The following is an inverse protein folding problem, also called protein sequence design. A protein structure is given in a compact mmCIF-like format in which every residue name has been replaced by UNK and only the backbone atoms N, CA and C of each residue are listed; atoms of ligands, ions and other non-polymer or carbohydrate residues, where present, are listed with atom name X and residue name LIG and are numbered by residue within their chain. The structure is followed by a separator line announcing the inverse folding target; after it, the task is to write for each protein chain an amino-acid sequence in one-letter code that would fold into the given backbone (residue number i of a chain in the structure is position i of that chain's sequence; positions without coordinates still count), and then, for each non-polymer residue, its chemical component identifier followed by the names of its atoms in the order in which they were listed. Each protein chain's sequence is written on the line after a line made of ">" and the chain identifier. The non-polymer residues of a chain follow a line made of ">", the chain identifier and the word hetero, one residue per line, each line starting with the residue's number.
data_IF_807909726392
#
_entry.id   IF_807909726392
#
_cell.length_a   1.000
_cell.length_b   1.000
_cell.length_c   1.000
_cell.angle_alpha   90.00
_cell.angle_beta   90.00
_cell.angle_gamma   90.00
#
_symmetry.space_group_name_H-M   'P 1'
#
loop_
_entity.id
_entity.type
_entity.pdbx_description
1 polymer ?
#
# COMPACT_ATOMS: atom_id res chain seq x y z
N UNK A 1 50.15 -5.04 -7.00
CA UNK A 1 49.22 -5.24 -7.96
C UNK A 1 47.94 -5.51 -7.75
N UNK A 2 46.44 -4.64 -7.33
CA UNK A 2 45.26 -4.86 -7.26
C UNK A 2 44.94 -5.45 -5.66
N UNK A 3 44.56 -4.43 -5.25
CA UNK A 3 43.46 -4.99 -4.35
C UNK A 3 42.19 -4.99 -4.74
N UNK A 4 41.30 -6.20 -4.30
CA UNK A 4 39.86 -6.18 -4.77
C UNK A 4 38.75 -5.02 -3.97
N UNK A 5 39.00 -4.52 -3.13
CA UNK A 5 38.34 -3.56 -2.55
C UNK A 5 37.47 -2.68 -3.51
N UNK A 6 37.93 -2.10 -4.69
CA UNK A 6 37.62 -0.74 -4.94
C UNK A 6 36.43 -0.76 -6.14
N UNK A 7 35.24 -1.53 -5.55
CA UNK A 7 33.87 -1.74 -6.48
C UNK A 7 32.55 -1.68 -5.65
N UNK A 8 32.24 -0.74 -4.93
CA UNK A 8 31.28 -0.10 -4.54
C UNK A 8 31.11 1.10 -4.89
N UNK A 9 31.14 1.25 -6.06
CA UNK A 9 31.14 2.62 -7.07
C UNK A 9 29.32 2.67 -6.54
N UNK A 10 29.36 4.14 -5.90
CA UNK A 10 27.98 4.77 -5.76
C UNK A 10 26.38 4.24 -5.90
N UNK A 11 26.27 3.53 -4.48
CA UNK A 11 24.79 4.29 -4.47
C UNK A 11 24.33 5.38 -3.73
N UNK A 12 23.65 5.80 -4.87
CA UNK A 12 23.18 7.21 -5.15
C UNK A 12 21.78 6.96 -3.88
N UNK A 13 22.09 7.71 -2.49
CA UNK A 13 21.24 7.43 -2.30
C UNK A 13 20.18 8.70 -2.56
N UNK A 14 18.97 8.03 -2.86
CA UNK A 14 17.77 9.36 -3.11
C UNK A 14 17.12 9.49 -1.91
N UNK A 15 17.68 10.50 -1.18
CA UNK A 15 16.93 11.15 -0.10
C UNK A 15 15.86 11.45 0.05
N UNK A 16 14.60 10.65 0.27
CA UNK A 16 13.40 10.55 0.42
C UNK A 16 12.80 11.59 1.83
N UNK A 17 11.72 12.67 1.48
CA UNK A 17 11.60 13.62 2.94
C UNK A 17 10.68 12.73 3.48
N UNK A 18 11.02 12.76 4.83
CA UNK A 18 10.12 11.53 5.54
C UNK A 18 8.42 12.70 5.87
N UNK A 19 8.59 13.76 5.52
CA UNK A 19 7.33 15.12 5.40
C UNK A 19 6.20 14.66 4.51
N UNK A 20 5.58 14.14 5.07
CA UNK A 20 4.56 14.25 3.78
C UNK A 20 3.64 15.82 3.71
N UNK A 21 3.75 16.47 2.51
CA UNK A 21 3.33 17.70 2.81
C UNK A 21 2.23 17.73 1.19
N UNK A 22 1.98 18.42 1.40
CA UNK A 22 0.52 18.70 0.62
C UNK A 22 -0.71 17.42 0.57
N UNK A 23 -1.53 17.01 -0.32
CA UNK A 23 -2.48 16.55 -0.39
C UNK A 23 -3.44 15.82 0.99
N UNK A 24 -3.58 17.48 1.40
CA UNK A 24 -4.75 16.65 2.82
C UNK A 24 -6.75 16.70 2.02
N UNK A 25 -6.65 17.24 1.06
CA UNK A 25 -8.03 17.08 0.62
C UNK A 25 -8.32 15.71 0.18
N UNK A 26 -6.85 14.97 -0.92
CA UNK A 26 -7.05 13.82 -0.87
C UNK A 26 -6.91 12.26 0.46
N UNK A 27 -6.53 13.25 1.27
CA UNK A 27 -6.43 11.95 2.40
C UNK A 27 -7.53 12.21 2.83
N UNK A 28 -7.92 13.37 3.37
CA UNK A 28 -9.45 13.41 3.86
C UNK A 28 -10.11 12.53 3.24
N UNK A 29 -10.45 12.65 1.85
CA UNK A 29 -11.26 11.68 1.23
C UNK A 29 -11.36 10.08 1.25
N UNK A 30 -9.89 9.64 1.12
CA UNK A 30 -9.78 8.59 2.08
C UNK A 30 -9.97 7.89 3.38
N UNK A 31 -9.59 9.20 4.43
CA UNK A 31 -9.82 8.53 5.51
C UNK A 31 -12.00 8.81 5.55
N UNK A 32 -12.37 9.79 5.12
CA UNK A 32 -13.75 9.83 4.76
C UNK A 32 -14.37 8.33 4.47
N UNK A 33 -13.79 8.25 3.10
CA UNK A 33 -14.70 6.80 3.22
C UNK A 33 -14.08 6.09 4.23
N UNK A 34 -13.05 6.20 4.92
CA UNK A 34 -12.94 4.92 6.02
C UNK A 34 -14.08 4.73 7.44
N UNK A 35 -14.07 5.76 7.52
CA UNK A 35 -15.15 6.51 8.49
C UNK A 35 -16.39 5.69 7.89
N UNK A 36 -16.90 5.80 6.61
CA UNK A 36 -18.23 5.34 6.13
C UNK A 36 -17.76 3.46 5.88
N UNK A 37 -16.70 2.88 5.72
CA UNK A 37 -17.00 1.70 5.18
C UNK A 37 -17.33 0.80 6.87
N UNK A 38 -16.16 1.76 7.88
CA UNK A 38 -16.56 1.64 9.45
C UNK A 38 -17.99 1.21 10.19
N UNK A 39 -18.31 2.44 9.66
CA UNK A 39 -20.36 2.82 10.02
C UNK A 39 -21.23 1.71 8.96
N UNK A 40 -20.23 1.01 7.96
CA UNK A 40 -21.37 -0.55 7.60
C UNK A 40 -21.60 -0.24 6.17
N UNK A 41 -20.87 0.82 5.28
CA UNK A 41 -21.30 1.35 4.42
C UNK A 41 -20.19 0.87 3.34
N UNK A 42 -19.90 -0.42 2.72
CA UNK A 42 -18.58 -0.56 1.34
C UNK A 42 -18.22 0.53 0.58
N UNK A 43 -16.96 1.04 0.47
CA UNK A 43 -16.22 1.70 0.16
C UNK A 43 -15.38 1.56 -1.20
N UNK A 44 -15.45 1.98 -2.29
CA UNK A 44 -14.48 1.52 -3.56
C UNK A 44 -13.88 2.84 -3.97
N UNK A 45 -12.84 2.74 -4.20
CA UNK A 45 -12.04 4.49 -4.72
C UNK A 45 -10.88 3.75 -5.58
N UNK A 46 -10.86 4.86 -6.37
CA UNK A 46 -9.47 4.61 -7.77
C UNK A 46 -8.76 6.04 -7.52
N UNK A 47 -7.12 5.70 -6.93
CA UNK A 47 -6.32 6.47 -6.93
C UNK A 47 -5.76 6.88 -8.64
N UNK A 48 -6.37 7.62 -9.20
CA UNK A 48 -5.58 8.15 -10.72
C UNK A 48 -4.35 8.62 -10.49
N UNK A 49 -3.91 9.22 -11.50
CA UNK A 49 -2.14 10.53 -11.55
C UNK A 49 -1.45 9.92 -11.99
N UNK A 50 -0.35 11.23 -12.51
CA UNK A 50 0.59 11.02 -13.21
C UNK A 50 1.57 9.87 -12.69
N UNK A 51 3.14 9.50 -13.30
CA UNK A 51 3.88 8.54 -12.61
C UNK A 51 4.65 9.68 -12.07
N UNK A 52 5.49 9.50 -10.61
CA UNK A 52 6.38 10.13 -9.61
C UNK A 52 4.67 11.29 -9.02
N UNK A 53 3.43 11.64 -9.02
CA UNK A 53 3.12 12.43 -8.26
C UNK A 53 2.72 11.94 -6.73
N UNK A 54 3.24 10.78 -6.35
CA UNK A 54 2.97 10.48 -4.96
C UNK A 54 2.13 9.55 -4.14
N UNK A 55 1.71 9.13 -5.91
CA UNK A 55 0.32 7.92 -5.25
C UNK A 55 0.28 6.87 -4.22
N UNK A 56 1.42 6.11 -4.61
CA UNK A 56 2.44 5.69 -3.14
C UNK A 56 2.19 5.66 -2.13
N UNK A 57 2.63 7.17 -1.76
CA UNK A 57 3.35 7.87 -0.62
C UNK A 57 1.40 7.94 0.32
N UNK A 58 0.73 8.50 -1.03
CA UNK A 58 -0.63 9.29 -0.24
C UNK A 58 -1.38 7.86 0.34
N UNK A 59 -0.68 6.42 -0.34
CA UNK A 59 -1.70 5.13 0.44
C UNK A 59 -0.92 4.89 1.94
N UNK A 60 0.32 4.72 1.36
CA UNK A 60 1.34 4.73 2.59
C UNK A 60 1.02 5.06 3.78
N UNK A 61 0.70 6.48 3.75
CA UNK A 61 -0.34 7.57 5.00
C UNK A 61 -1.45 7.20 5.12
N UNK A 62 -2.06 7.34 4.59
CA UNK A 62 -3.58 6.35 4.65
C UNK A 62 -3.51 5.19 5.57
N UNK A 63 -2.91 4.21 4.93
CA UNK A 63 -2.88 3.02 5.85
C UNK A 63 -2.01 3.15 7.09
N UNK A 64 -1.20 3.71 7.47
CA UNK A 64 -0.71 4.21 8.42
C UNK A 64 -1.56 4.80 9.45
N UNK A 65 -2.71 5.94 8.93
CA UNK A 65 -3.85 6.29 9.80
C UNK A 65 -4.64 5.32 9.67
N UNK A 66 -4.61 4.47 8.72
CA UNK A 66 -5.98 3.10 9.34
C UNK A 66 -5.84 2.80 10.29
N UNK A 67 -4.29 1.99 10.54
CA UNK A 67 -3.61 1.30 11.16
C UNK A 67 -3.76 1.72 12.61
N UNK A 68 -3.91 2.83 12.75
CA UNK A 68 -3.77 3.79 13.62
C UNK A 68 -4.85 3.80 14.65
N UNK A 69 -6.00 3.66 13.82
CA UNK A 69 -7.26 3.99 14.36
C UNK A 69 -7.72 2.27 14.06
N UNK A 70 -7.10 0.85 13.95
CA UNK A 70 -7.39 0.30 14.21
C UNK A 70 -8.39 -0.57 13.01
N UNK A 71 -7.83 -0.27 12.14
CA UNK A 71 -8.57 -0.50 11.02
C UNK A 71 -7.54 -1.92 10.14
N UNK A 72 -8.05 -3.28 10.31
CA UNK A 72 -6.90 -3.92 9.37
C UNK A 72 -6.62 -3.54 8.14
N UNK A 73 -5.49 -3.91 7.52
CA UNK A 73 -5.42 -3.46 6.57
C UNK A 73 -4.02 -4.28 5.84
N UNK A 74 -4.33 -4.88 4.19
CA UNK A 74 -3.67 -5.43 3.48
C UNK A 74 -3.61 -4.41 2.17
N UNK A 75 -2.24 -5.09 1.79
CA UNK A 75 -1.93 -4.55 0.43
C UNK A 75 -1.78 -5.78 -0.59
N UNK A 76 -2.18 -5.70 -1.95
CA UNK A 76 -2.14 -6.96 -2.61
C UNK A 76 -1.18 -6.00 -4.36
N UNK A 77 -0.59 -6.84 -4.76
CA UNK A 77 0.49 -5.88 -5.42
C UNK A 77 0.17 -6.37 -6.94
N UNK A 78 0.46 -5.79 -8.13
CA UNK A 78 0.62 -6.41 -9.95
C UNK A 78 1.72 -5.91 -10.33
N UNK A 79 2.64 -7.58 -10.64
CA UNK A 79 3.32 -7.68 -10.31
C UNK A 79 3.66 -7.38 -11.77
N UNK A 80 4.10 -6.89 -12.57
CA UNK A 80 4.40 -7.34 -14.37
C UNK A 80 5.67 -8.65 -14.33
N UNK A 81 4.55 -9.70 -14.27
CA UNK A 81 4.91 -11.00 -14.47
C UNK A 81 4.56 -11.30 -15.61
N UNK A 82 5.29 -10.59 -16.86
CA UNK A 82 5.20 -11.07 -18.23
C UNK A 82 3.90 -11.44 -18.70
N UNK A 83 3.63 -12.10 -20.10
CA UNK A 83 2.90 -12.27 -20.73
C UNK A 83 1.85 -13.28 -19.90
N UNK A 84 2.42 -14.29 -18.87
CA UNK A 84 1.16 -14.92 -17.93
C UNK A 84 1.30 -14.35 -16.45
N UNK A 85 1.07 -12.96 -16.43
CA UNK A 85 0.55 -12.84 -15.29
C UNK A 85 -0.37 -13.34 -15.01
N UNK A 86 -0.64 -13.90 -13.18
CA UNK A 86 -1.41 -14.36 -12.70
C UNK A 86 -3.03 -13.65 -12.79
N UNK A 87 -3.88 -14.01 -12.85
CA UNK A 87 -5.61 -13.97 -12.71
C UNK A 87 -5.16 -13.00 -11.13
N UNK A 88 -5.90 -12.03 -11.12
CA UNK A 88 -6.56 -11.86 -9.61
C UNK A 88 -4.97 -12.19 -8.41
N UNK A 89 -3.56 -11.99 -9.09
CA UNK A 89 -2.52 -12.35 -8.08
C UNK A 89 -2.74 -10.99 -6.63
N UNK A 90 -3.31 -10.13 -6.96
CA UNK A 90 -3.43 -8.66 -6.39
C UNK A 90 -3.87 -9.11 -5.19
N UNK A 91 -4.82 -9.32 -5.57
CA UNK A 91 -6.42 -9.59 -4.66
C UNK A 91 -5.92 -11.16 -3.93
N UNK A 92 -5.34 -12.29 -4.27
CA UNK A 92 -4.90 -13.41 -3.58
C UNK A 92 -4.14 -13.14 -2.95
N UNK A 93 -2.93 -12.25 -2.79
CA UNK A 93 -2.09 -11.92 -1.98
C UNK A 93 -2.31 -11.07 -1.27
N UNK A 94 -3.11 -10.39 -1.39
CA UNK A 94 -4.28 -9.40 -0.07
C UNK A 94 -5.24 -10.33 0.96
N UNK A 95 -6.16 -11.18 0.28
CA UNK A 95 -7.19 -12.47 0.90
C UNK A 95 -6.08 -13.10 1.66
N UNK A 96 -4.77 -13.71 1.07
CA UNK A 96 -3.44 -14.30 1.74
C UNK A 96 -3.21 -13.93 3.48
N UNK A 97 -2.58 -12.64 3.15
CA UNK A 97 -2.31 -11.73 4.18
C UNK A 97 -3.55 -11.32 5.63
N UNK A 98 -4.83 -10.91 4.96
CA UNK A 98 -5.70 -10.86 5.55
C UNK A 98 -6.20 -12.33 6.91
N UNK A 99 -6.23 -13.41 5.75
CA UNK A 99 -6.73 -14.92 6.57
C UNK A 99 -5.53 -15.08 7.71
N UNK A 100 -4.01 -14.61 7.16
CA UNK A 100 -2.75 -14.77 8.36
C UNK A 100 -2.81 -13.63 9.43
N UNK A 101 -3.86 -12.71 9.61
CA UNK A 101 -4.04 -11.84 10.50
C UNK A 101 -5.32 -11.68 11.03
N UNK A 102 -6.04 -12.52 10.93
CA UNK A 102 -7.72 -12.69 11.29
C UNK A 102 -7.93 -13.98 11.30
N UNK A 103 -7.22 -15.02 10.99
CA UNK A 103 -7.50 -16.64 10.63
C UNK A 103 -8.98 -16.42 11.13
N UNK A 104 -9.70 -17.27 11.79
CA UNK A 104 -11.16 -17.66 12.16
C UNK A 104 -12.12 -16.96 12.31
N UNK A 105 -11.32 -15.52 12.79
CA UNK A 105 -12.36 -14.39 12.72
C UNK A 105 -12.70 -14.31 11.39
N UNK A 106 -11.88 -14.38 10.49
CA UNK A 106 -12.43 -13.85 8.74
C UNK A 106 -13.39 -14.99 8.36
N UNK A 107 -13.50 -16.24 8.95
CA UNK A 107 -14.59 -17.45 8.21
C UNK A 107 -15.43 -17.07 8.83
N UNK A 108 -15.71 -16.20 9.95
CA UNK A 108 -16.73 -15.86 10.87
C UNK A 108 -17.68 -14.38 10.05
N UNK A 109 -16.65 -14.03 9.71
CA UNK A 109 -17.81 -12.58 8.77
C UNK A 109 -17.84 -12.82 7.54
N UNK A 110 -17.48 -14.03 6.95
CA UNK A 110 -17.87 -14.08 5.57
C UNK A 110 -18.98 -14.90 5.51
#
# INVERSE_FOLDING_TARGET
>A
MSDPGAMLYGVEVTAISPVFVGRAGELGTLTGALSRAAAGEPQTLLVGGEAGVGKTRLLEEFLTLARREGAVTVVGGCLELGADGLPFAPFATALRALHRQLGADLERAA
#
